data_IF_447240468427
#
_entry.id   IF_447240468427
#
_cell.length_a   1.000
_cell.length_b   1.000
_cell.length_c   1.000
_cell.angle_alpha   90.00
_cell.angle_beta   90.00
_cell.angle_gamma   90.00
#
_symmetry.space_group_name_H-M   'P 1'
#
loop_
_entity.id
_entity.type
_entity.pdbx_description
1 polymer ?
#
# COMPACT_ATOMS: atom_id res chain seq x y z
N UNK A 1 43.37 54.68 3.29
CA UNK A 1 42.54 54.11 3.86
C UNK A 1 42.22 52.85 2.66
N UNK A 2 43.47 51.48 2.31
CA UNK A 2 43.14 51.00 3.57
C UNK A 2 42.14 49.87 3.68
N UNK A 3 42.08 48.74 2.99
CA UNK A 3 41.66 47.43 3.37
C UNK A 3 40.06 47.43 2.64
N UNK A 4 39.68 46.47 2.15
CA UNK A 4 39.97 44.91 2.17
C UNK A 4 39.83 43.94 0.99
N UNK A 5 41.02 43.52 0.71
CA UNK A 5 41.24 42.55 -0.09
C UNK A 5 41.90 41.03 1.07
N UNK A 6 40.86 39.74 1.08
CA UNK A 6 41.78 38.64 1.44
C UNK A 6 39.87 37.98 2.43
N UNK A 7 39.38 37.35 1.61
CA UNK A 7 38.21 36.21 2.36
C UNK A 7 37.88 34.97 0.67
N UNK A 8 38.93 34.60 0.03
CA UNK A 8 38.49 33.42 -0.58
C UNK A 8 39.65 32.45 -0.16
N UNK A 9 40.76 32.46 0.44
CA UNK A 9 41.78 31.36 0.90
C UNK A 9 41.79 30.54 1.71
N UNK A 10 40.18 30.14 2.47
CA UNK A 10 40.04 29.68 3.32
C UNK A 10 39.52 27.81 3.88
N UNK A 11 39.10 27.61 2.42
CA UNK A 11 38.26 26.64 2.21
C UNK A 11 38.43 25.20 1.22
N UNK A 12 40.18 24.83 1.10
CA UNK A 12 40.46 23.92 0.39
C UNK A 12 41.15 23.18 0.92
N UNK A 13 41.38 23.86 2.08
CA UNK A 13 42.38 22.64 3.13
C UNK A 13 41.44 21.85 4.05
N UNK A 14 39.82 21.80 3.85
CA UNK A 14 40.21 20.95 5.05
C UNK A 14 39.39 19.48 4.28
N UNK A 15 38.89 19.42 3.12
CA UNK A 15 38.58 18.27 2.40
C UNK A 15 39.50 17.60 1.84
N UNK A 16 40.42 17.84 1.71
CA UNK A 16 41.88 17.02 1.39
C UNK A 16 42.22 16.27 3.06
N UNK A 17 42.40 16.20 4.08
CA UNK A 17 42.43 15.40 5.05
C UNK A 17 41.36 14.48 5.59
N UNK A 18 40.43 14.41 4.93
CA UNK A 18 39.13 13.70 5.14
C UNK A 18 39.03 12.49 4.43
N UNK A 19 39.86 12.46 3.20
CA UNK A 19 40.31 11.53 2.55
C UNK A 19 40.83 10.34 2.90
N UNK A 20 42.07 10.75 3.41
CA UNK A 20 43.55 9.98 3.79
C UNK A 20 43.18 9.48 5.05
N UNK A 21 42.18 10.01 5.54
CA UNK A 21 41.73 9.52 7.02
C UNK A 21 40.96 8.37 7.02
N UNK A 22 39.96 8.11 6.09
CA UNK A 22 39.27 6.84 5.44
C UNK A 22 40.04 5.89 4.99
N UNK A 23 40.95 6.14 4.09
CA UNK A 23 41.34 5.28 3.45
C UNK A 23 42.61 4.58 4.38
N UNK A 24 42.85 5.30 5.34
CA UNK A 24 43.93 4.03 6.71
C UNK A 24 43.05 3.46 7.71
N UNK A 25 41.74 3.77 7.74
CA UNK A 25 40.68 3.06 8.21
C UNK A 25 40.42 1.76 8.04
N UNK A 26 40.49 1.32 6.84
CA UNK A 26 39.72 0.47 5.80
C UNK A 26 41.61 -0.15 6.06
N UNK A 27 42.36 0.24 5.27
CA UNK A 27 44.13 -0.44 5.91
C UNK A 27 44.27 -1.33 7.41
N UNK A 28 43.57 -0.37 8.00
CA UNK A 28 43.46 -0.98 9.84
C UNK A 28 42.35 -2.35 9.73
N UNK A 29 41.27 -2.22 9.35
CA UNK A 29 40.39 -3.28 9.41
C UNK A 29 40.13 -4.38 8.59
N UNK A 30 41.32 -4.26 7.31
CA UNK A 30 42.07 -5.31 6.54
C UNK A 30 42.99 -5.99 7.71
N UNK A 31 43.98 -5.23 8.07
CA UNK A 31 44.93 -5.94 8.69
C UNK A 31 44.54 -6.73 9.75
N UNK A 32 43.57 -6.31 10.67
CA UNK A 32 42.94 -6.46 11.88
C UNK A 32 42.02 -8.34 11.50
N UNK A 33 41.41 -8.08 10.26
CA UNK A 33 40.63 -9.02 10.00
C UNK A 33 41.49 -9.99 9.41
N UNK A 34 42.98 -9.63 8.72
CA UNK A 34 43.76 -10.82 8.37
C UNK A 34 44.45 -11.46 9.66
N UNK A 35 44.82 -11.02 10.85
CA UNK A 35 45.26 -11.13 12.54
C UNK A 35 44.48 -11.89 12.98
N UNK A 36 42.75 -11.78 13.05
CA UNK A 36 41.87 -12.84 13.51
C UNK A 36 42.10 -13.74 12.90
N UNK A 37 42.10 -13.99 11.39
CA UNK A 37 41.58 -14.92 10.54
C UNK A 37 43.30 -16.02 11.00
N UNK A 38 44.40 -15.62 11.33
CA UNK A 38 45.27 -16.22 11.56
C UNK A 38 45.61 -16.54 12.86
N UNK A 39 45.35 -15.88 13.77
CA UNK A 39 44.85 -16.89 15.33
C UNK A 39 43.62 -17.67 15.15
N UNK A 40 42.26 -17.48 14.04
CA UNK A 40 42.00 -18.43 14.18
C UNK A 40 42.29 -20.30 14.15
N UNK A 41 43.29 -19.77 12.55
CA UNK A 41 43.82 -21.27 12.04
C UNK A 41 44.46 -21.54 13.11
N UNK A 42 45.29 -21.03 14.08
CA UNK A 42 46.43 -21.58 15.00
C UNK A 42 46.18 -21.98 16.14
N UNK A 43 44.66 -21.95 16.86
CA UNK A 43 43.40 -22.16 17.32
C UNK A 43 43.20 -23.74 17.02
N UNK A 44 42.77 -23.55 16.15
CA UNK A 44 42.56 -24.98 14.95
C UNK A 44 43.58 -25.71 14.96
N UNK A 45 44.79 -25.74 15.19
CA UNK A 45 45.99 -26.27 15.02
C UNK A 45 46.52 -26.66 16.87
N UNK A 46 45.69 -26.50 17.91
CA UNK A 46 46.30 -26.38 19.23
C UNK A 46 45.04 -27.36 19.59
N UNK A 47 44.25 -28.22 18.95
CA UNK A 47 43.12 -29.07 19.42
C UNK A 47 44.59 -30.57 19.70
N UNK A 48 44.41 -30.90 21.16
CA UNK A 48 44.77 -31.22 21.94
C UNK A 48 44.62 -33.04 21.64
N UNK A 49 46.13 -33.43 21.37
CA UNK A 49 46.10 -34.85 21.24
C UNK A 49 45.66 -35.82 22.38
N UNK A 50 44.35 -36.13 22.84
CA UNK A 50 44.05 -36.81 23.48
C UNK A 50 45.13 -38.21 23.43
N UNK A 51 45.93 -38.18 24.40
CA UNK A 51 46.63 -39.66 24.26
C UNK A 51 45.76 -40.88 24.81
N UNK A 52 46.65 -41.84 24.26
CA UNK A 52 46.21 -43.20 23.69
C UNK A 52 46.28 -43.70 25.49
N UNK A 53 45.57 -43.78 26.27
CA UNK A 53 45.02 -44.72 27.43
C UNK A 53 44.97 -46.04 27.46
N UNK A 54 45.82 -46.78 26.90
CA UNK A 54 45.45 -48.02 26.96
C UNK A 54 45.71 -48.65 28.74
N UNK A 55 44.83 -48.38 29.09
CA UNK A 55 44.64 -48.29 30.66
C UNK A 55 43.76 -49.60 31.21
N UNK A 56 44.03 -51.01 31.50
CA UNK A 56 43.73 -52.31 32.11
C UNK A 56 41.96 -52.24 32.52
N UNK A 57 41.50 -52.95 32.13
CA UNK A 57 40.36 -53.42 32.69
C UNK A 57 40.05 -54.41 32.09
N UNK A 58 40.31 -56.02 32.01
CA UNK A 58 40.05 -56.97 31.54
C UNK A 58 39.32 -58.14 32.85
N UNK A 59 38.15 -57.63 33.27
CA UNK A 59 37.44 -58.77 33.46
C UNK A 59 37.15 -60.47 32.41
N UNK A 60 37.92 -61.07 32.82
CA UNK A 60 37.44 -62.49 32.04
C UNK A 60 35.76 -62.79 32.16
N UNK A 61 35.28 -62.92 31.05
CA UNK A 61 34.20 -63.79 30.84
C UNK A 61 34.23 -64.43 29.36
N UNK A 62 34.06 -65.94 29.51
CA UNK A 62 34.09 -66.71 28.47
C UNK A 62 33.09 -66.67 27.67
N UNK A 63 32.76 -65.84 26.95
CA UNK A 63 32.07 -65.66 25.57
C UNK A 63 32.57 -66.37 24.36
N UNK A 64 31.85 -67.32 23.90
CA UNK A 64 31.97 -67.87 22.34
C UNK A 64 32.23 -66.82 21.80
N UNK A 65 33.34 -66.60 20.42
CA UNK A 65 33.23 -66.99 18.98
C UNK A 65 32.13 -66.07 18.22
N UNK A 66 31.32 -65.33 18.19
CA UNK A 66 30.56 -64.44 17.74
C UNK A 66 30.68 -63.04 18.07
N UNK A 67 32.00 -62.35 17.52
CA UNK A 67 32.40 -60.96 17.08
C UNK A 67 31.04 -59.85 16.98
N UNK A 68 30.02 -59.63 17.22
CA UNK A 68 29.12 -59.01 16.82
C UNK A 68 29.99 -58.02 16.13
N UNK A 69 29.58 -57.99 14.60
CA UNK A 69 29.91 -56.76 13.79
C UNK A 69 28.98 -56.06 13.79
N UNK A 70 28.71 -55.21 14.29
CA UNK A 70 28.41 -54.03 14.61
C UNK A 70 28.43 -53.33 13.52
N UNK A 71 26.94 -53.13 12.66
CA UNK A 71 27.12 -52.17 11.73
C UNK A 71 27.39 -50.75 11.51
N UNK A 72 28.38 -50.51 11.62
CA UNK A 72 28.81 -48.99 11.62
C UNK A 72 28.29 -47.97 10.60
N UNK A 73 27.06 -48.81 9.70
CA UNK A 73 26.56 -47.56 8.72
C UNK A 73 25.18 -47.38 8.76
N UNK A 74 24.59 -48.43 10.17
CA UNK A 74 23.68 -47.68 10.65
C UNK A 74 23.21 -46.97 12.42
N UNK A 75 24.76 -46.43 12.62
CA UNK A 75 25.09 -46.17 13.85
C UNK A 75 24.00 -45.05 14.03
N UNK A 76 23.83 -44.21 15.25
CA UNK A 76 22.96 -42.82 15.05
C UNK A 76 23.85 -41.76 15.07
N UNK A 77 25.24 -42.14 14.89
CA UNK A 77 26.34 -41.30 15.22
C UNK A 77 26.53 -41.04 13.41
N UNK A 78 26.93 -42.07 12.88
CA UNK A 78 27.03 -42.31 11.18
C UNK A 78 26.14 -42.25 10.30
N UNK A 79 24.07 -41.70 11.31
CA UNK A 79 23.40 -40.90 10.60
C UNK A 79 23.29 -39.53 10.90
N UNK A 80 24.17 -38.81 11.88
CA UNK A 80 23.83 -37.58 12.57
C UNK A 80 25.00 -37.08 11.82
N UNK A 81 26.57 -37.77 11.09
CA UNK A 81 27.75 -37.56 10.55
C UNK A 81 26.87 -37.17 9.40
N UNK A 82 26.15 -37.91 8.66
CA UNK A 82 25.39 -38.15 7.55
C UNK A 82 25.19 -36.99 7.10
N UNK A 83 23.96 -36.31 8.25
CA UNK A 83 23.26 -35.24 8.20
C UNK A 83 23.38 -33.96 8.51
N UNK A 84 25.01 -33.85 9.06
CA UNK A 84 25.71 -32.79 9.57
C UNK A 84 25.71 -32.67 8.28
N UNK A 85 26.91 -33.72 7.22
CA UNK A 85 27.11 -33.60 6.14
C UNK A 85 26.28 -32.84 5.00
N UNK A 86 24.93 -33.49 4.82
CA UNK A 86 23.67 -32.88 3.92
C UNK A 86 23.32 -31.69 4.16
N UNK A 87 23.39 -30.99 5.95
CA UNK A 87 23.19 -29.81 6.09
C UNK A 87 24.05 -28.90 5.86
N UNK A 88 25.36 -29.46 5.88
CA UNK A 88 26.51 -28.14 5.82
C UNK A 88 26.49 -28.15 3.86
N UNK A 89 26.10 -29.06 3.09
CA UNK A 89 26.01 -29.16 1.73
C UNK A 89 24.91 -28.47 1.67
N UNK A 90 23.72 -28.45 2.00
CA UNK A 90 22.64 -27.37 1.99
C UNK A 90 22.94 -25.93 2.21
N UNK A 91 23.44 -26.02 3.23
CA UNK A 91 23.88 -24.45 3.74
C UNK A 91 24.95 -23.63 2.50
N UNK A 92 26.06 -24.77 2.13
CA UNK A 92 26.84 -24.11 0.52
C UNK A 92 26.58 -24.03 -0.42
N UNK A 93 25.00 -24.81 -0.94
CA UNK A 93 24.03 -24.88 -2.33
C UNK A 93 23.51 -23.04 -2.13
N UNK A 94 23.09 -23.40 -0.91
CA UNK A 94 21.86 -21.98 -0.59
C UNK A 94 22.98 -20.54 -0.56
N UNK A 95 23.83 -20.40 0.25
CA UNK A 95 24.97 -19.77 0.14
C UNK A 95 25.28 -19.08 -1.20
N UNK A 96 25.82 -20.09 -2.07
CA UNK A 96 26.10 -20.00 -3.71
C UNK A 96 25.16 -19.74 -4.42
N UNK A 97 23.50 -19.99 -3.94
CA UNK A 97 22.43 -19.43 -5.13
C UNK A 97 22.04 -18.06 -4.83
N UNK A 98 22.54 -17.49 -3.73
CA UNK A 98 22.36 -16.16 -2.89
C UNK A 98 23.34 -15.62 -3.72
N UNK A 99 24.83 -15.67 -3.86
CA UNK A 99 25.94 -15.43 -4.53
C UNK A 99 26.24 -15.21 -6.00
N UNK A 100 24.80 -16.20 -6.07
CA UNK A 100 24.64 -15.82 -8.15
C UNK A 100 23.65 -15.19 -8.18
N UNK A 101 22.80 -14.96 -7.20
CA UNK A 101 21.50 -13.84 -7.57
C UNK A 101 21.96 -12.32 -7.06
N UNK A 102 23.08 -12.16 -6.01
CA UNK A 102 23.84 -10.88 -5.78
C UNK A 102 24.65 -10.79 -7.05
N UNK A 103 25.11 -11.74 -7.55
CA UNK A 103 25.85 -10.93 -8.60
C UNK A 103 25.16 -10.36 -10.12
N UNK A 104 24.09 -11.41 -10.29
CA UNK A 104 23.46 -11.03 -11.58
C UNK A 104 22.59 -9.54 -10.71
N UNK A 105 22.41 -9.34 -9.38
CA UNK A 105 21.68 -7.58 -9.39
C UNK A 105 23.23 -6.97 -9.86
N UNK A 106 23.92 -7.36 -9.09
CA UNK A 106 25.13 -6.32 -9.07
C UNK A 106 25.19 -5.98 -10.65
N UNK A 107 25.74 -7.13 -11.76
CA UNK A 107 26.02 -6.94 -12.84
C UNK A 107 24.69 -6.06 -13.51
N UNK A 108 23.40 -6.19 -13.38
CA UNK A 108 22.21 -5.21 -13.88
C UNK A 108 22.50 -4.10 -13.11
N UNK A 109 23.07 -3.89 -12.19
CA UNK A 109 23.67 -2.18 -11.35
C UNK A 109 24.50 -1.93 -12.15
N UNK A 110 25.32 -2.36 -12.68
CA UNK A 110 26.61 -2.54 -13.20
C UNK A 110 26.74 -1.59 -14.75
N UNK A 111 25.32 -2.70 -15.17
CA UNK A 111 25.16 -2.32 -16.78
C UNK A 111 24.72 -1.08 -16.76
N UNK A 112 23.65 -0.87 -15.93
CA UNK A 112 22.51 0.00 -15.81
C UNK A 112 23.69 1.44 -15.55
N UNK A 113 24.53 1.50 -14.41
CA UNK A 113 25.85 2.43 -14.13
C UNK A 113 26.33 2.86 -15.05
N UNK A 114 26.66 2.21 -16.10
CA UNK A 114 27.64 1.97 -17.29
C UNK A 114 26.93 2.91 -18.57
N UNK A 115 25.90 2.28 -18.61
CA UNK A 115 24.98 2.91 -19.83
C UNK A 115 24.12 4.77 -19.26
N UNK A 116 24.29 4.79 -18.50
CA UNK A 116 24.37 6.11 -17.79
C UNK A 116 25.46 6.87 -17.96
N UNK A 117 26.34 6.45 -17.36
CA UNK A 117 27.65 7.00 -17.41
C UNK A 117 28.09 6.94 -18.78
N UNK A 118 27.72 6.70 -19.77
CA UNK A 118 28.36 6.47 -21.39
C UNK A 118 26.98 7.79 -21.90
N UNK A 119 25.89 7.61 -21.42
CA UNK A 119 24.70 8.52 -21.95
C UNK A 119 25.77 10.14 -21.56
N UNK A 120 25.49 10.31 -20.61
CA UNK A 120 26.41 11.44 -19.35
C UNK A 120 27.56 12.29 -20.29
N UNK A 121 28.36 11.06 -20.38
CA UNK A 121 29.46 11.14 -21.36
C UNK A 121 29.13 11.84 -22.59
N UNK A 122 28.51 11.09 -23.15
CA UNK A 122 28.34 11.77 -24.81
C UNK A 122 27.10 12.75 -24.74
N UNK A 123 26.40 13.11 -23.89
CA UNK A 123 26.52 14.56 -23.67
C UNK A 123 27.30 15.43 -23.50
N UNK A 124 28.58 15.32 -22.19
CA UNK A 124 29.82 16.41 -22.33
C UNK A 124 29.94 16.45 -23.46
N UNK A 125 30.56 14.97 -24.41
CA UNK A 125 31.31 15.31 -25.62
C UNK A 125 30.33 15.92 -26.80
N UNK A 126 28.97 16.11 -26.74
CA UNK A 126 28.20 16.99 -27.70
C UNK A 126 28.61 18.24 -27.52
N UNK A 127 29.12 18.74 -26.58
CA UNK A 127 29.75 20.21 -26.40
C UNK A 127 31.41 20.48 -27.34
N UNK A 128 31.68 19.07 -27.50
CA UNK A 128 33.10 19.56 -28.65
C UNK A 128 32.31 18.41 -29.60
N UNK A 129 31.93 18.62 -31.00
CA UNK A 129 31.16 18.37 -31.64
C UNK A 129 32.21 17.15 -32.86
N UNK A 130 32.24 16.12 -32.47
CA UNK A 130 33.09 14.64 -32.90
C UNK A 130 31.40 13.72 -32.41
N UNK A 131 30.65 13.62 -33.77
CA UNK A 131 29.63 12.87 -33.93
C UNK A 131 30.10 11.60 -33.98
N UNK A 132 30.33 10.68 -33.62
CA UNK A 132 30.65 8.78 -33.72
C UNK A 132 29.90 8.65 -34.85
N UNK A 133 30.15 8.42 -35.74
CA UNK A 133 29.69 7.74 -37.43
C UNK A 133 29.18 6.00 -36.79
N UNK A 134 27.62 5.89 -36.77
CA UNK A 134 27.44 4.34 -36.37
C UNK A 134 27.86 3.99 -37.89
N UNK A 135 28.77 3.07 -37.93
CA UNK A 135 29.62 2.79 -38.49
C UNK A 135 28.16 0.79 -38.97
N UNK A 136 27.85 1.16 -40.00
CA UNK A 136 27.43 -0.14 -40.61
C UNK A 136 27.18 -1.50 -40.01
N UNK A 137 26.20 -2.01 -39.87
CA UNK A 137 25.36 -3.37 -39.68
C UNK A 137 24.32 -3.78 -38.78
N UNK A 138 23.38 -4.04 -39.03
CA UNK A 138 22.61 -5.49 -38.95
C UNK A 138 21.35 -5.63 -39.19
N UNK A 139 21.30 -6.09 -40.91
CA UNK A 139 19.81 -6.93 -41.35
C UNK A 139 19.74 -8.20 -40.39
N UNK A 140 20.46 -8.88 -39.95
CA UNK A 140 20.54 -10.25 -39.28
C UNK A 140 19.77 -10.15 -37.60
N UNK A 141 20.29 -9.23 -37.47
CA UNK A 141 19.86 -9.00 -35.81
C UNK A 141 18.48 -8.30 -36.30
N UNK A 142 17.90 -7.74 -36.35
CA UNK A 142 16.72 -7.37 -36.93
C UNK A 142 15.61 -8.42 -37.42
N UNK A 143 16.33 -9.56 -37.82
CA UNK A 143 15.16 -10.80 -38.46
C UNK A 143 15.41 -11.80 -36.45
N UNK A 144 16.62 -11.90 -35.99
CA UNK A 144 16.46 -12.44 -34.43
C UNK A 144 15.30 -11.52 -33.30
N UNK A 145 15.53 -10.02 -33.84
CA UNK A 145 14.48 -9.64 -33.22
C UNK A 145 13.01 -9.35 -33.38
N UNK A 146 12.73 -10.40 -34.73
CA UNK A 146 11.37 -10.84 -34.93
C UNK A 146 10.71 -12.04 -34.65
N UNK A 147 11.81 -12.92 -34.59
CA UNK A 147 11.56 -14.01 -34.04
C UNK A 147 10.91 -14.30 -32.85
N UNK A 148 9.69 -14.68 -32.33
CA UNK A 148 9.24 -15.12 -31.08
C UNK A 148 10.04 -15.71 -30.30
N UNK A 149 10.29 -15.28 -28.81
CA UNK A 149 11.43 -15.36 -28.01
C UNK A 149 11.16 -17.15 -27.89
N UNK A 150 10.07 -18.03 -28.09
CA UNK A 150 10.17 -19.61 -28.02
C UNK A 150 10.80 -20.04 -29.35
N UNK A 151 11.18 -19.32 -29.95
CA UNK A 151 11.78 -20.13 -31.28
C UNK A 151 13.37 -19.68 -31.37
N UNK A 152 14.24 -18.92 -29.83
CA UNK A 152 15.43 -18.85 -30.31
C UNK A 152 15.98 -19.82 -28.89
N UNK A 153 17.70 -19.70 -29.28
CA UNK A 153 18.28 -20.82 -28.11
C UNK A 153 18.47 -19.91 -26.77
N UNK A 154 18.60 -20.60 -25.05
CA UNK A 154 18.30 -19.85 -24.21
C UNK A 154 19.33 -18.89 -24.08
N UNK A 155 20.31 -18.91 -24.67
CA UNK A 155 21.09 -17.49 -24.36
C UNK A 155 21.28 -16.19 -25.97
N UNK A 156 20.46 -16.29 -26.92
CA UNK A 156 19.99 -15.90 -28.07
C UNK A 156 18.62 -14.99 -27.54
N UNK A 157 18.02 -15.99 -26.95
CA UNK A 157 17.06 -15.33 -26.24
C UNK A 157 16.80 -14.29 -24.72
N UNK A 158 18.10 -14.74 -24.39
CA UNK A 158 19.00 -13.69 -22.82
C UNK A 158 19.14 -12.51 -23.85
N UNK A 159 19.98 -12.79 -24.68
CA UNK A 159 20.29 -10.96 -25.68
C UNK A 159 19.18 -10.62 -25.92
N UNK A 160 18.43 -11.17 -26.44
CA UNK A 160 17.25 -10.42 -27.27
C UNK A 160 16.73 -9.55 -25.80
N UNK A 161 16.02 -10.35 -24.59
CA UNK A 161 15.64 -9.68 -23.89
C UNK A 161 16.11 -8.47 -23.19
N UNK A 162 17.47 -8.79 -23.05
CA UNK A 162 18.53 -7.56 -22.55
C UNK A 162 18.05 -6.39 -24.00
N UNK A 163 18.27 -6.65 -25.05
CA UNK A 163 18.40 -5.50 -25.94
C UNK A 163 17.20 -4.75 -26.22
N UNK A 164 15.81 -5.39 -25.56
CA UNK A 164 14.37 -4.75 -25.06
C UNK A 164 14.55 -4.19 -24.36
N UNK A 165 15.10 -4.58 -23.10
CA UNK A 165 15.26 -3.64 -21.98
C UNK A 165 15.37 -2.53 -22.55
N UNK A 166 16.49 -2.64 -23.10
CA UNK A 166 17.67 -1.32 -23.54
C UNK A 166 16.85 -0.14 -24.15
N UNK A 167 15.95 -0.63 -25.22
CA UNK A 167 15.73 -0.31 -25.84
C UNK A 167 14.31 0.64 -25.33
N UNK A 168 13.43 -0.30 -24.28
CA UNK A 168 12.65 0.74 -23.55
C UNK A 168 13.25 1.24 -22.12
N UNK A 169 14.08 1.42 -22.03
CA UNK A 169 14.80 2.44 -20.94
C UNK A 169 14.88 3.98 -21.89
N UNK A 170 15.64 3.34 -23.14
CA UNK A 170 15.48 4.80 -23.94
C UNK A 170 13.88 5.56 -24.18
N UNK A 171 13.43 4.93 -24.50
CA UNK A 171 11.97 5.36 -25.15
C UNK A 171 11.65 6.24 -23.51
N UNK A 172 11.88 5.54 -22.67
CA UNK A 172 11.08 5.81 -21.45
C UNK A 172 11.86 7.69 -21.16
N UNK A 173 13.23 7.36 -21.42
CA UNK A 173 14.03 8.79 -21.02
C UNK A 173 13.87 9.61 -22.35
N UNK A 174 13.38 9.01 -23.55
CA UNK A 174 12.74 10.10 -24.82
C UNK A 174 11.55 10.56 -24.26
N UNK A 175 10.40 9.80 -23.51
CA UNK A 175 9.57 10.51 -23.14
C UNK A 175 9.68 11.43 -22.04
N UNK A 176 10.49 11.32 -21.23
CA UNK A 176 10.57 11.99 -19.92
C UNK A 176 11.70 13.28 -20.50
N UNK A 177 11.90 13.39 -21.35
CA UNK A 177 12.86 14.52 -22.14
C UNK A 177 11.61 15.64 -23.10
N UNK A 178 10.91 14.70 -23.21
CA UNK A 178 10.16 15.52 -24.53
C UNK A 178 8.54 15.67 -23.58
N UNK A 179 8.29 15.75 -22.24
CA UNK A 179 7.65 16.08 -21.39
C UNK A 179 7.40 17.25 -21.80
N UNK A 180 6.44 18.01 -21.91
CA UNK A 180 6.53 19.60 -21.56
C UNK A 180 5.07 19.67 -20.15
N UNK A 181 5.92 19.92 -19.21
CA UNK A 181 5.37 20.37 -17.98
C UNK A 181 4.37 21.77 -18.13
N UNK A 182 5.04 22.33 -18.50
CA UNK A 182 4.78 23.71 -18.51
C UNK A 182 3.62 23.74 -19.48
N UNK A 183 2.98 23.07 -20.46
CA UNK A 183 1.81 22.92 -21.35
C UNK A 183 0.82 22.47 -20.32
N UNK A 184 1.14 21.24 -19.84
CA UNK A 184 0.48 20.67 -18.78
C UNK A 184 -0.01 22.02 -17.43
N UNK A 185 0.58 22.15 -16.74
CA UNK A 185 0.47 23.28 -16.00
C UNK A 185 -0.34 24.16 -16.15
N UNK A 186 -0.22 24.82 -17.49
CA UNK A 186 -1.31 26.26 -18.39
C UNK A 186 -2.21 25.98 -18.08
N UNK A 187 -2.54 24.31 -18.35
CA UNK A 187 -4.00 23.74 -18.52
C UNK A 187 -4.73 23.45 -17.39
N UNK A 188 -4.02 23.13 -16.21
CA UNK A 188 -4.70 23.37 -15.09
C UNK A 188 -4.83 24.42 -14.12
N UNK A 189 -3.72 25.43 -14.63
CA UNK A 189 -4.23 26.76 -13.61
C UNK A 189 -5.05 27.48 -14.51
N UNK A 190 -5.45 27.23 -16.22
CA UNK A 190 -6.26 27.44 -16.84
C UNK A 190 -8.09 26.49 -16.51
N UNK A 191 -8.19 25.74 -15.49
CA UNK A 191 -8.91 24.89 -15.56
C UNK A 191 -9.23 25.23 -14.02
N UNK A 192 -8.41 25.44 -12.88
CA UNK A 192 -8.22 26.54 -11.90
C UNK A 192 -9.55 27.60 -11.70
N UNK A 193 -8.95 28.41 -12.75
CA UNK A 193 -9.40 30.06 -13.18
C UNK A 193 -11.26 29.81 -13.48
N UNK A 194 -11.31 28.68 -14.43
CA UNK A 194 -12.77 28.29 -14.90
C UNK A 194 -13.33 27.97 -13.65
N UNK A 195 -12.87 26.76 -13.33
CA UNK A 195 -13.90 26.81 -11.65
C UNK A 195 -14.15 27.43 -10.57
N UNK A 196 -13.23 28.74 -10.77
CA UNK A 196 -13.49 29.85 -9.78
C UNK A 196 -14.74 31.16 -10.47
N UNK A 197 -14.69 31.02 -12.03
CA UNK A 197 -15.40 31.68 -12.88
C UNK A 197 -16.92 30.80 -12.65
N UNK A 198 -17.03 29.69 -12.59
CA UNK A 198 -18.00 29.18 -12.40
C UNK A 198 -18.80 29.26 -10.89
N UNK A 199 -17.82 29.01 -9.92
CA UNK A 199 -18.35 29.22 -8.91
C UNK A 199 -19.13 30.77 -8.42
N UNK A 200 -18.25 31.98 -8.98
CA UNK A 200 -18.85 33.25 -8.93
C UNK A 200 -20.04 33.30 -9.96
N UNK A 201 -20.20 32.61 -10.69
CA UNK A 201 -21.42 32.45 -11.58
C UNK A 201 -22.77 31.74 -11.18
N UNK A 202 -22.67 30.56 -10.32
CA UNK A 202 -23.24 30.23 -8.99
C UNK A 202 -23.58 30.80 -8.21
N UNK A 203 -22.90 31.98 -7.47
CA UNK A 203 -23.25 32.70 -6.80
C UNK A 203 -23.97 33.52 -7.01
N UNK A 204 -23.54 34.38 -8.40
CA UNK A 204 -24.34 35.34 -9.09
C UNK A 204 -25.79 34.61 -9.51
N UNK A 205 -25.91 33.27 -10.01
CA UNK A 205 -27.12 32.76 -10.47
C UNK A 205 -28.19 32.82 -9.10
N UNK A 206 -27.66 31.88 -8.00
CA UNK A 206 -28.62 32.02 -6.57
C UNK A 206 -28.96 33.30 -5.87
N UNK A 207 -28.40 34.60 -6.57
CA UNK A 207 -28.82 36.39 -5.81
C UNK A 207 -29.83 36.26 -7.09
N UNK A 208 -30.06 35.99 -8.28
CA UNK A 208 -31.11 36.04 -9.24
C UNK A 208 -32.33 35.42 -9.17
N UNK A 209 -31.85 34.13 -8.71
CA UNK A 209 -33.14 33.55 -8.23
C UNK A 209 -33.74 33.26 -7.14
N UNK A 210 -33.40 33.97 -5.81
CA UNK A 210 -33.98 34.81 -4.78
C UNK A 210 -34.59 36.16 -5.13
N UNK A 211 -33.96 36.87 -5.60
CA UNK A 211 -34.85 38.09 -6.31
C UNK A 211 -35.80 37.77 -6.72
N UNK A 212 -36.04 37.35 -7.75
CA UNK A 212 -36.97 36.53 -9.00
C UNK A 212 -37.88 35.94 -7.68
N UNK A 213 -37.35 34.74 -6.70
CA UNK A 213 -38.31 34.33 -5.96
C UNK A 213 -39.32 35.64 -4.89
N UNK A 214 -38.30 36.65 -4.48
CA UNK A 214 -39.23 37.70 -3.58
C UNK A 214 -40.10 38.06 -4.63
N UNK A 215 -39.56 38.80 -5.57
CA UNK A 215 -40.54 39.16 -6.55
C UNK A 215 -42.23 39.05 -6.69
N UNK A 216 -42.01 37.21 -7.09
CA UNK A 216 -43.36 36.86 -7.18
C UNK A 216 -43.98 36.67 -5.86
N UNK A 217 -43.08 36.79 -4.61
CA UNK A 217 -43.99 36.65 -3.35
C UNK A 217 -44.38 37.79 -3.00
N UNK A 218 -43.65 39.16 -3.21
CA UNK A 218 -44.23 40.33 -3.24
C UNK A 218 -45.85 40.25 -3.87
N UNK A 219 -45.67 40.13 -5.28
CA UNK A 219 -46.36 40.21 -6.78
C UNK A 219 -48.23 39.26 -6.10
N UNK A 220 -48.06 38.14 -5.31
CA UNK A 220 -48.63 37.21 -4.75
C UNK A 220 -49.46 38.00 -3.51
N UNK A 221 -48.57 38.70 -2.78
CA UNK A 221 -48.95 39.77 -1.23
C UNK A 221 -49.50 41.00 -1.96
N UNK A 222 -49.29 41.77 -3.09
CA UNK A 222 -49.71 42.61 -3.33
C UNK A 222 -51.16 42.03 -4.05
N UNK A 223 -51.55 40.66 -4.87
CA UNK A 223 -52.57 40.61 -5.21
C UNK A 223 -53.34 40.10 -4.34
N UNK A 224 -53.12 39.14 -3.16
CA UNK A 224 -53.99 39.47 -1.95
C UNK A 224 -54.52 40.53 -1.56
N UNK A 225 -54.05 41.82 -1.51
CA UNK A 225 -54.21 42.95 -0.97
C UNK A 225 -55.01 43.90 -1.72
N UNK A 226 -55.12 43.89 -3.32
CA UNK A 226 -56.17 44.65 -4.13
C UNK A 226 -57.14 43.41 -4.30
N UNK A 227 -57.40 42.22 -3.88
CA UNK A 227 -58.19 41.17 -4.06
C UNK A 227 -59.06 41.58 -2.70
N UNK A 228 -58.87 42.20 -1.47
CA UNK A 228 -59.79 42.37 -0.59
C UNK A 228 -60.07 44.34 -0.63
N UNK A 229 -58.99 44.85 -1.23
CA UNK A 229 -59.18 46.30 -1.67
C UNK A 229 -60.30 46.30 -2.55
N UNK A 230 -60.64 45.10 -3.75
CA UNK A 230 -61.79 45.41 -4.58
C UNK A 230 -63.07 44.97 -4.08
N UNK A 231 -62.92 44.56 -2.93
CA UNK A 231 -64.38 44.58 -2.46
C UNK A 231 -64.47 42.72 -2.17
N UNK A 232 -63.62 41.75 -2.39
CA UNK A 232 -63.91 40.66 -1.97
C UNK A 232 -63.66 39.99 -0.68
N UNK A 233 -64.58 40.46 0.01
CA UNK A 233 -64.69 40.17 1.16
C UNK A 233 -65.83 39.74 1.86
N UNK A 234 -66.66 39.02 1.65
CA UNK A 234 -67.65 37.67 2.20
C UNK A 234 -66.69 37.36 3.13
N UNK A 235 -66.34 37.70 4.71
CA UNK A 235 -65.62 37.10 5.58
C UNK A 235 -66.31 35.69 5.74
N UNK A 236 -65.48 34.37 5.28
CA UNK A 236 -65.77 33.11 5.50
C UNK A 236 -64.69 32.93 7.01
N UNK A 237 -65.57 32.01 7.31
CA UNK A 237 -65.54 31.98 8.74
C UNK A 237 -63.62 30.77 9.25
N UNK A 238 -62.84 30.17 7.56
CA UNK A 238 -61.69 29.89 8.26
C UNK A 238 -60.42 30.85 7.94
N UNK A 239 -60.81 31.95 7.65
CA UNK A 239 -59.86 33.49 7.61
C UNK A 239 -59.39 33.61 8.94
N UNK A 240 -60.41 33.48 10.00
CA UNK A 240 -60.91 34.06 11.25
C UNK A 240 -59.93 32.57 12.18
N UNK A 241 -59.86 31.46 11.91
CA UNK A 241 -58.57 30.91 12.17
C UNK A 241 -57.64 30.79 11.77
N UNK A 242 -57.45 31.46 10.75
CA UNK A 242 -55.97 31.77 10.90
C UNK A 242 -55.11 32.99 11.23
N UNK A 243 -55.61 34.00 11.75
CA UNK A 243 -55.55 35.05 12.95
C UNK A 243 -55.45 34.56 14.23
N UNK A 244 -55.36 33.03 14.61
CA UNK A 244 -54.60 32.64 15.78
C UNK A 244 -54.30 33.33 16.79
N UNK A 245 -54.85 33.88 18.02
CA UNK A 245 -55.48 34.40 19.29
C UNK A 245 -55.97 33.80 20.51
N UNK A 246 -56.52 32.37 19.82
CA UNK A 246 -56.89 31.24 20.33
C UNK A 246 -56.57 30.09 20.00
N UNK A 247 -55.30 29.55 20.38
CA UNK A 247 -54.68 28.10 20.46
C UNK A 247 -53.36 28.20 21.16
N UNK A 248 -53.62 28.58 22.58
CA UNK A 248 -52.23 27.88 23.48
C UNK A 248 -52.79 26.60 23.87
N UNK A 249 -52.31 25.35 22.82
CA UNK A 249 -52.36 23.96 23.41
C UNK A 249 -51.95 23.20 22.15
N UNK A 250 -51.07 22.60 22.15
CA UNK A 250 -50.29 21.30 21.86
C UNK A 250 -50.15 20.76 20.34
N UNK A 251 -49.17 20.10 20.03
CA UNK A 251 -48.94 19.42 19.34
C UNK A 251 -49.06 19.15 17.97
N UNK A 252 -48.23 20.02 17.81
CA UNK A 252 -47.95 20.08 15.72
C UNK A 252 -46.22 20.60 15.54
N UNK A 253 -45.76 20.83 16.76
CA UNK A 253 -43.81 21.55 16.75
C UNK A 253 -43.24 20.19 16.36
N UNK A 254 -43.57 18.97 17.42
CA UNK A 254 -42.25 17.69 17.47
C UNK A 254 -41.86 17.23 15.79
N UNK A 255 -42.92 17.50 15.09
CA UNK A 255 -42.81 16.73 13.77
C UNK A 255 -41.62 16.91 13.04
N UNK A 256 -41.33 18.39 13.03
CA UNK A 256 -40.16 19.00 12.15
C UNK A 256 -39.27 18.68 12.57
N UNK A 257 -38.79 18.65 13.75
CA UNK A 257 -37.59 18.60 14.09
C UNK A 257 -37.33 17.69 14.71
N UNK A 258 -38.23 16.33 14.81
CA UNK A 258 -37.28 15.12 14.42
C UNK A 258 -37.49 14.69 12.76
N UNK A 259 -38.15 15.34 11.88
CA UNK A 259 -37.44 15.45 10.54
C UNK A 259 -36.46 15.53 9.98
N UNK A 260 -36.23 17.19 10.41
CA UNK A 260 -35.17 17.98 10.40
C UNK A 260 -33.51 17.49 10.45
N UNK A 261 -33.85 16.91 12.29
CA UNK A 261 -32.72 15.99 12.50
C UNK A 261 -32.54 14.79 11.64
N UNK A 262 -33.48 14.13 11.62
CA UNK A 262 -33.58 13.05 10.66
C UNK A 262 -32.66 13.19 9.12
N UNK A 263 -33.35 14.19 8.46
CA UNK A 263 -32.66 14.37 7.32
C UNK A 263 -31.10 14.96 7.44
N UNK A 264 -30.90 15.62 8.49
CA UNK A 264 -29.35 16.07 8.79
C UNK A 264 -28.41 14.75 8.84
N UNK A 265 -29.13 13.62 9.47
CA UNK A 265 -28.47 12.21 9.61
C UNK A 265 -27.62 11.84 8.29
N UNK A 266 -29.09 11.68 7.70
CA UNK A 266 -29.16 11.01 6.23
C UNK A 266 -28.35 11.69 5.62
N UNK A 267 -28.14 13.05 5.41
CA UNK A 267 -27.42 13.70 5.16
C UNK A 267 -25.65 13.35 5.19
N UNK A 268 -25.35 13.19 6.09
CA UNK A 268 -23.71 13.22 7.10
C UNK A 268 -23.43 11.74 6.42
N UNK A 269 -24.37 10.47 6.88
CA UNK A 269 -24.33 9.63 6.78
C UNK A 269 -24.93 8.45 5.29
N UNK A 270 -23.59 8.57 4.57
CA UNK A 270 -23.98 8.30 3.33
C UNK A 270 -24.33 6.84 3.33
N UNK A 271 -23.93 5.78 4.22
CA UNK A 271 -24.27 4.53 4.36
C UNK A 271 -25.39 3.97 5.46
N UNK A 272 -26.30 4.84 5.81
CA UNK A 272 -27.47 5.16 6.18
C UNK A 272 -28.83 5.51 5.20
N UNK A 273 -28.23 6.57 4.41
CA UNK A 273 -29.41 6.89 3.80
C UNK A 273 -29.40 5.33 2.80
N UNK A 274 -28.84 5.11 2.11
CA UNK A 274 -28.84 3.59 1.42
C UNK A 274 -29.70 2.30 1.77
N UNK A 275 -29.93 2.41 3.18
CA UNK A 275 -30.80 1.78 3.60
C UNK A 275 -32.43 1.68 4.35
N UNK A 276 -32.11 3.57 5.02
CA UNK A 276 -33.24 4.37 5.64
C UNK A 276 -33.85 5.12 4.68
N UNK A 277 -35.47 5.78 5.33
CA UNK A 277 -35.83 6.91 4.45
C UNK A 277 -35.79 7.89 6.18
N UNK A 278 -36.05 9.18 5.01
CA UNK A 278 -36.07 10.38 6.29
C UNK A 278 -37.29 9.81 7.43
N UNK A 279 -38.22 9.00 7.02
CA UNK A 279 -39.87 9.15 7.78
C UNK A 279 -38.71 7.80 8.69
N UNK A 280 -38.77 6.93 8.23
CA UNK A 280 -38.13 5.47 9.11
C UNK A 280 -37.16 6.13 10.22
N UNK A 281 -36.40 6.92 10.06
CA UNK A 281 -35.35 7.88 10.97
C UNK A 281 -36.27 8.20 11.79
N UNK A 282 -37.10 9.13 11.50
CA UNK A 282 -37.67 10.24 11.91
C UNK A 282 -38.38 9.32 13.22
N UNK A 283 -39.39 8.20 12.81
CA UNK A 283 -40.23 7.58 13.57
C UNK A 283 -39.25 6.67 14.84
N UNK A 284 -37.97 6.26 14.57
CA UNK A 284 -36.66 5.45 15.41
C UNK A 284 -36.68 6.52 16.55
N UNK A 285 -36.42 8.34 16.50
CA UNK A 285 -36.35 9.36 17.29
C UNK A 285 -37.50 9.46 18.18
N UNK A 286 -38.70 9.35 17.54
CA UNK A 286 -39.39 9.71 17.86
C UNK A 286 -39.83 8.50 19.18
N UNK A 287 -39.65 7.64 18.91
CA UNK A 287 -39.70 6.39 19.95
C UNK A 287 -38.75 6.17 20.96
N UNK A 288 -37.27 6.96 21.00
CA UNK A 288 -36.52 6.70 21.54
C UNK A 288 -36.86 8.07 22.73
N UNK A 289 -37.22 9.15 22.08
CA UNK A 289 -38.14 10.62 22.77
C UNK A 289 -38.96 9.68 23.43
N UNK A 290 -40.08 8.97 22.86
CA UNK A 290 -41.60 8.85 23.80
C UNK A 290 -40.87 7.43 25.23
N UNK A 291 -39.82 7.11 24.78
CA UNK A 291 -39.03 6.15 25.87
C UNK A 291 -38.03 7.22 27.09
N UNK A 292 -37.61 8.23 26.26
CA UNK A 292 -36.67 8.78 27.65
C UNK A 292 -38.48 9.89 28.29
N UNK A 293 -39.15 9.95 27.50
CA UNK A 293 -39.97 10.37 28.35
C UNK A 293 -41.60 9.93 29.33
N UNK A 294 -41.04 8.17 28.85
CA UNK A 294 -42.01 7.48 30.09
C UNK A 294 -41.30 6.84 31.06
N UNK A 295 -39.37 6.80 30.98
CA UNK A 295 -38.68 6.47 31.89
C UNK A 295 -38.65 8.14 32.87
N UNK A 296 -39.55 8.85 33.14
CA UNK A 296 -39.53 10.29 33.59
C UNK A 296 -40.50 9.94 34.91
N UNK A 297 -41.56 9.19 34.37
CA UNK A 297 -42.89 8.79 35.13
C UNK A 297 -42.60 7.94 36.13
N UNK A 298 -42.25 7.72 36.93
CA UNK A 298 -42.36 6.26 37.69
C UNK A 298 -43.75 5.29 38.19
N UNK A 299 -44.27 4.30 37.14
CA UNK A 299 -44.52 3.60 37.50
C UNK A 299 -44.29 2.40 36.73
N UNK A 300 -44.14 1.15 37.84
CA UNK A 300 -44.05 -0.48 37.69
C UNK A 300 -44.09 -1.33 36.01
N UNK A 301 -43.33 -1.34 36.33
CA UNK A 301 -43.24 -3.19 34.76
C UNK A 301 -44.43 -4.00 35.61
N UNK A 302 -44.71 -4.74 34.39
CA UNK A 302 -45.06 -6.26 34.61
C UNK A 302 -43.82 -7.07 33.63
N UNK A 303 -43.52 -8.45 34.26
CA UNK A 303 -42.44 -9.27 34.06
C UNK A 303 -43.01 -9.77 32.62
N UNK A 304 -42.22 -9.72 31.59
CA UNK A 304 -42.65 -10.83 30.66
C UNK A 304 -41.55 -11.91 30.15
N UNK A 305 -40.82 -13.18 30.75
CA UNK A 305 -40.00 -13.77 30.41
C UNK A 305 -39.57 -13.90 29.10
N UNK A 306 -37.93 -13.21 28.93
CA UNK A 306 -37.40 -14.13 28.01
C UNK A 306 -36.86 -13.00 26.61
N UNK A 307 -36.22 -12.46 26.95
CA UNK A 307 -34.81 -11.82 26.06
C UNK A 307 -33.95 -11.11 25.90
N UNK A 308 -33.35 -11.37 27.25
CA UNK A 308 -31.83 -10.67 26.71
C UNK A 308 -31.46 -10.55 25.85
N UNK A 309 -31.02 -9.44 25.11
CA UNK A 309 -30.79 -9.77 23.65
C UNK A 309 -29.18 -10.25 23.96
N UNK A 310 -29.58 -11.56 23.31
CA UNK A 310 -27.84 -12.44 23.12
C UNK A 310 -27.06 -11.51 22.60
N UNK A 311 -26.05 -11.08 23.50
CA UNK A 311 -24.84 -10.27 22.56
C UNK A 311 -24.58 -11.07 21.05
N UNK A 312 -23.94 -10.22 20.57
CA UNK A 312 -23.98 -10.70 19.17
C UNK A 312 -22.94 -12.09 19.21
N UNK A 313 -22.79 -13.05 18.69
CA UNK A 313 -21.85 -14.09 18.79
C UNK A 313 -20.93 -13.73 17.98
N UNK A 314 -19.85 -12.49 18.59
CA UNK A 314 -18.70 -12.06 17.91
C UNK A 314 -17.78 -12.96 17.52
N UNK A 315 -17.81 -14.24 16.40
CA UNK A 315 -16.14 -14.84 16.17
C UNK A 315 -15.17 -13.99 15.77
N UNK A 316 -14.51 -13.92 16.32
CA UNK A 316 -12.76 -13.40 15.75
C UNK A 316 -12.55 -14.80 14.88
N UNK A 317 -12.54 -14.60 13.73
CA UNK A 317 -11.64 -15.56 13.03
C UNK A 317 -9.57 -14.80 13.16
N UNK A 318 -8.80 -15.58 13.69
CA UNK A 318 -7.59 -15.36 13.60
C UNK A 318 -7.04 -16.19 12.24
N UNK A 319 -6.65 -14.48 11.53
CA UNK A 319 -6.08 -15.07 10.23
C UNK A 319 -4.74 -15.64 10.05
N UNK A 320 -4.08 -15.70 11.18
CA UNK A 320 -2.74 -15.42 11.55
C UNK A 320 -2.38 -17.03 11.09
N UNK A 321 -3.27 -17.95 10.06
CA UNK A 321 -2.47 -19.41 9.98
C UNK A 321 -3.10 -19.44 8.89
N UNK A 322 -3.60 -18.15 7.41
CA UNK A 322 -4.34 -18.09 6.34
C UNK A 322 -5.22 -19.68 5.97
N UNK A 323 -5.96 -19.75 7.36
CA UNK A 323 -7.42 -20.79 6.88
C UNK A 323 -8.13 -20.20 5.87
N UNK A 324 -8.31 -19.04 5.80
CA UNK A 324 -9.19 -19.07 4.54
C UNK A 324 -8.78 -19.21 2.89
N UNK A 325 -7.68 -19.08 3.10
CA UNK A 325 -6.49 -19.65 1.81
C UNK A 325 -6.37 -21.11 1.59
N UNK A 326 -6.15 -21.93 2.92
CA UNK A 326 -6.54 -23.41 2.87
C UNK A 326 -8.63 -23.73 2.52
N UNK A 327 -9.14 -22.95 2.84
CA UNK A 327 -10.33 -23.58 2.65
C UNK A 327 -10.98 -23.67 0.63
N UNK A 328 -9.68 -22.48 0.03
CA UNK A 328 -10.19 -22.71 -1.33
C UNK A 328 -9.61 -23.62 -1.94
N UNK A 329 -8.73 -24.27 -1.33
CA UNK A 329 -8.22 -25.74 -1.95
C UNK A 329 -8.84 -27.01 -1.22
N UNK A 330 -9.87 -27.20 -0.64
CA UNK A 330 -10.00 -27.91 -0.41
C UNK A 330 -11.46 -28.51 -1.02
N UNK A 331 -11.19 -30.32 -0.92
CA UNK A 331 -11.60 -30.77 -2.62
C UNK A 331 -13.23 -30.97 -2.20
N UNK A 332 -13.79 -30.29 -1.20
CA UNK A 332 -15.34 -29.88 -0.82
C UNK A 332 -15.81 -28.85 -1.91
N UNK A 333 -14.66 -28.03 -2.19
CA UNK A 333 -14.96 -27.15 -3.06
C UNK A 333 -14.66 -27.04 -4.44
N UNK A 334 -14.67 -28.42 -4.82
CA UNK A 334 -14.21 -28.44 -6.58
C UNK A 334 -15.36 -28.76 -7.35
N UNK A 335 -15.52 -27.95 -8.11
CA UNK A 335 -16.67 -27.65 -9.00
C UNK A 335 -17.84 -29.11 -9.31
N UNK A 336 -16.75 -30.27 -9.42
CA UNK A 336 -17.48 -31.52 -9.87
C UNK A 336 -18.08 -32.32 -8.83
N UNK A 337 -17.11 -32.20 -7.50
CA UNK A 337 -18.46 -32.89 -6.62
C UNK A 337 -19.37 -32.72 -5.94
N UNK A 338 -20.24 -31.49 -6.34
CA UNK A 338 -21.24 -31.49 -6.14
C UNK A 338 -22.28 -31.45 -7.81
N UNK A 339 -21.70 -32.26 -8.45
CA UNK A 339 -22.65 -32.55 -9.93
C UNK A 339 -22.77 -33.93 -9.46
N UNK A 340 -23.82 -34.03 -10.16
CA UNK A 340 -24.71 -35.52 -10.33
C UNK A 340 -23.98 -36.43 -11.52
N UNK A 341 -23.08 -37.40 -10.67
CA UNK A 341 -22.38 -38.26 -11.93
C UNK A 341 -22.67 -38.81 -13.31
N UNK A 342 -24.57 -38.76 -13.02
CA UNK A 342 -25.50 -39.76 -13.81
C UNK A 342 -25.89 -38.76 -15.32
N UNK A 343 -25.47 -37.06 -15.75
CA UNK A 343 -25.25 -36.39 -16.46
C UNK A 343 -24.56 -36.01 -17.39
#
# INVERSE_FOLDING_TARGET
MAMTSDKTQGLLHRTGTRVLSACREEEQAASKAQTLAKNMAEMAASAVSIGNYKGVMLCNRPFNGHAIRRDKKNTALSKHKKWLYDLQKERTRLQAALAEDEAVDQQRRERFSQREAKQREAVRNNNNGDAPEDEAGPADKKKALNRPMWALTKATAEEKLESLEDAEANDLIAFANNLDIDQFMDDVEIKARVAQVEQQLAQVQSIVDYEEAEEKRCEREQQRLEDIAHGGGALNGNDLDRLGWDRAGAKDGDDDDAMSVASSVLSECKSIRSVHSVRSVAAITKRVEAKLLTDGSGASAPSEAGSAPYAPRVVTIDEEQGIRMQIKTLPSNLPYIHRNPAI
#
